data_IF_150395177779
#
_entry.id   IF_150395177779
#
_cell.length_a   1.000
_cell.length_b   1.000
_cell.length_c   1.000
_cell.angle_alpha   90.00
_cell.angle_beta   90.00
_cell.angle_gamma   90.00
#
_symmetry.space_group_name_H-M   'P 1'
#
loop_
_entity.id
_entity.type
_entity.pdbx_description
1 polymer ?
#
# COMPACT_ATOMS: atom_id res chain seq x y z
N UNK A 1 -16.39 -18.50 7.04
CA UNK A 1 -17.00 -17.54 6.53
C UNK A 1 -16.61 -16.01 7.37
N UNK A 2 -17.24 -16.19 9.17
CA UNK A 2 -17.51 -15.13 9.41
C UNK A 2 -16.28 -14.49 9.48
N UNK A 3 -14.79 -15.78 10.12
CA UNK A 3 -13.95 -15.83 11.18
C UNK A 3 -12.92 -14.74 9.32
N UNK A 4 -13.17 -15.25 7.97
CA UNK A 4 -12.48 -14.38 7.49
C UNK A 4 -12.78 -13.14 7.18
N UNK A 5 -13.69 -12.74 7.14
CA UNK A 5 -14.34 -11.20 7.82
C UNK A 5 -13.88 -10.65 8.59
N UNK A 6 -13.66 -11.23 9.75
CA UNK A 6 -13.24 -10.50 10.50
C UNK A 6 -11.28 -10.38 10.76
N UNK A 7 -10.83 -11.64 10.31
CA UNK A 7 -9.40 -11.68 9.94
C UNK A 7 -9.54 -10.05 8.45
N UNK A 8 -9.90 -10.34 7.68
CA UNK A 8 -9.81 -9.33 6.56
C UNK A 8 -9.80 -7.65 7.16
N UNK A 9 -11.02 -7.48 8.52
CA UNK A 9 -11.07 -6.22 9.16
C UNK A 9 -9.88 -5.87 9.55
N UNK A 10 -9.19 -6.66 10.72
CA UNK A 10 -8.19 -6.59 11.52
C UNK A 10 -7.10 -6.30 10.94
N UNK A 11 -6.91 -7.10 9.94
CA UNK A 11 -5.76 -7.11 8.81
C UNK A 11 -5.66 -5.09 7.71
N UNK A 12 -7.18 -4.75 8.06
CA UNK A 12 -7.05 -3.68 7.77
C UNK A 12 -6.59 -2.23 8.05
N UNK A 13 -7.09 -2.75 9.54
CA UNK A 13 -6.75 -1.65 10.19
C UNK A 13 -5.01 -1.88 11.25
N UNK A 14 -4.37 -2.74 10.43
CA UNK A 14 -2.89 -2.86 10.64
C UNK A 14 -2.87 -4.59 11.88
N UNK A 15 -3.74 -4.87 12.24
CA UNK A 15 -3.47 -5.52 13.40
C UNK A 15 -3.33 -6.91 13.00
N UNK A 16 -2.01 -7.18 12.67
CA UNK A 16 -1.83 -8.80 11.92
C UNK A 16 -1.50 -10.11 12.99
N UNK A 17 -1.66 -9.75 13.88
CA UNK A 17 -1.55 -10.94 14.81
C UNK A 17 -3.12 -11.60 14.84
N UNK A 18 -3.88 -10.21 15.66
CA UNK A 18 -5.32 -10.95 15.01
C UNK A 18 -5.91 -11.68 14.11
N UNK A 19 -5.28 -11.01 12.76
CA UNK A 19 -6.03 -11.09 11.51
C UNK A 19 -5.15 -13.08 11.69
N UNK A 20 -4.01 -12.89 11.83
CA UNK A 20 -3.80 -14.38 11.21
C UNK A 20 -4.29 -15.54 12.20
N UNK A 21 -5.00 -15.17 13.80
CA UNK A 21 -5.93 -15.87 14.25
C UNK A 21 -6.94 -16.18 14.02
N UNK A 22 -7.44 -15.32 13.63
CA UNK A 22 -8.89 -15.64 13.21
C UNK A 22 -8.90 -16.02 12.24
N UNK A 23 -7.66 -16.32 10.87
CA UNK A 23 -7.95 -17.42 10.05
C UNK A 23 -7.56 -18.82 10.10
N UNK A 24 -6.50 -18.59 11.34
CA UNK A 24 -5.86 -19.96 11.83
C UNK A 24 -7.13 -20.76 12.48
N UNK A 25 -8.05 -19.96 13.18
CA UNK A 25 -9.31 -20.32 13.71
C UNK A 25 -10.18 -21.04 12.62
N UNK A 26 -10.50 -20.29 11.34
CA UNK A 26 -11.29 -20.64 9.95
C UNK A 26 -10.74 -21.89 9.93
N UNK A 27 -9.62 -21.95 9.47
CA UNK A 27 -8.16 -23.33 8.88
C UNK A 27 -8.62 -24.67 10.06
N UNK A 28 -8.45 -24.49 11.44
CA UNK A 28 -9.05 -25.50 12.14
C UNK A 28 -10.39 -25.87 12.18
N UNK A 29 -11.01 -25.08 11.98
CA UNK A 29 -12.77 -25.43 12.04
C UNK A 29 -13.02 -26.13 10.41
N UNK A 30 -12.33 -25.49 9.36
CA UNK A 30 -12.47 -26.19 8.23
C UNK A 30 -12.36 -27.95 8.30
N UNK A 31 -11.00 -28.00 8.62
CA UNK A 31 -10.15 -29.25 9.25
C UNK A 31 -11.16 -30.07 9.87
N UNK A 32 -12.00 -29.74 10.90
CA UNK A 32 -12.77 -30.33 11.49
C UNK A 32 -14.66 -31.02 10.65
N UNK A 33 -14.81 -30.23 9.87
CA UNK A 33 -15.89 -30.29 8.73
C UNK A 33 -15.61 -30.80 7.22
N UNK A 34 -14.56 -31.91 7.25
CA UNK A 34 -14.77 -32.45 5.65
C UNK A 34 -15.85 -31.83 4.88
N UNK A 35 -15.36 -30.75 3.61
CA UNK A 35 -15.57 -30.70 2.68
C UNK A 35 -15.53 -29.29 2.17
N UNK A 36 -14.97 -28.63 2.89
CA UNK A 36 -15.00 -27.10 2.28
C UNK A 36 -13.52 -26.55 2.17
N UNK A 37 -12.87 -27.67 0.36
CA UNK A 37 -11.62 -26.90 0.14
C UNK A 37 -11.68 -25.40 -0.77
N UNK A 38 -12.68 -25.28 -1.10
CA UNK A 38 -12.83 -23.62 -0.96
C UNK A 38 -12.23 -22.59 -0.17
N UNK A 39 -13.17 -22.55 1.40
CA UNK A 39 -12.53 -22.19 2.17
C UNK A 39 -11.08 -22.25 2.58
N UNK A 40 -10.14 -23.47 2.82
CA UNK A 40 -8.78 -23.79 2.92
C UNK A 40 -7.93 -23.04 2.44
N UNK A 41 -8.64 -23.33 0.87
CA UNK A 41 -7.65 -22.27 -0.02
C UNK A 41 -7.95 -20.76 -0.21
N UNK A 42 -8.96 -20.42 0.56
CA UNK A 42 -9.01 -19.12 0.47
C UNK A 42 -8.56 -18.84 1.79
N UNK A 43 -8.63 -19.18 3.08
CA UNK A 43 -7.63 -19.12 4.45
C UNK A 43 -5.93 -18.92 4.25
N UNK A 44 -5.67 -19.67 3.07
CA UNK A 44 -4.31 -20.33 3.23
C UNK A 44 -3.85 -18.74 2.81
N UNK A 45 -4.61 -18.40 1.31
CA UNK A 45 -4.30 -16.85 0.59
C UNK A 45 -4.40 -15.87 1.26
N UNK A 46 -4.89 -15.91 2.31
CA UNK A 46 -5.33 -14.30 3.36
C UNK A 46 -4.11 -15.25 4.09
N UNK A 47 -3.68 -16.07 4.27
CA UNK A 47 -2.19 -15.76 5.26
C UNK A 47 -1.30 -15.33 4.43
N UNK A 48 -0.54 -15.84 3.16
CA UNK A 48 -0.04 -15.16 2.28
C UNK A 48 -0.22 -13.65 1.93
N UNK A 49 -1.57 -13.01 2.22
CA UNK A 49 -1.69 -11.68 2.25
C UNK A 49 -1.10 -11.14 3.13
N UNK A 50 -1.67 -11.45 4.59
CA UNK A 50 -1.41 -11.03 5.71
C UNK A 50 0.31 -11.06 5.71
N UNK A 51 1.06 -12.24 5.93
CA UNK A 51 2.03 -12.22 5.73
C UNK A 51 3.24 -10.77 4.92
N UNK A 52 2.74 -10.99 3.41
CA UNK A 52 3.12 -9.71 2.46
C UNK A 52 2.78 -8.51 3.12
N UNK A 53 1.62 -7.92 4.07
CA UNK A 53 1.66 -7.13 4.10
C UNK A 53 2.48 -7.05 5.45
N UNK A 54 2.77 -7.37 6.32
CA UNK A 54 3.63 -7.01 7.24
C UNK A 54 4.91 -6.70 6.68
N UNK A 55 5.64 -8.07 6.14
CA UNK A 55 6.76 -8.13 5.89
C UNK A 55 7.14 -8.05 4.03
N UNK A 56 6.82 -7.22 3.41
CA UNK A 56 6.97 -7.63 1.88
C UNK A 56 8.47 -8.38 1.33
N UNK A 57 9.46 -7.42 1.89
CA UNK A 57 10.72 -8.14 1.37
C UNK A 57 10.71 -9.26 1.77
N UNK A 58 10.48 -9.67 3.25
CA UNK A 58 11.47 -11.23 3.64
C UNK A 58 10.18 -12.68 3.11
N UNK A 59 8.99 -12.41 2.32
CA UNK A 59 8.33 -13.07 2.14
C UNK A 59 8.20 -13.21 0.28
N UNK A 60 9.07 -12.08 -0.22
CA UNK A 60 8.71 -11.71 -1.70
C UNK A 60 8.96 -12.94 -2.44
N UNK A 61 10.08 -13.64 -2.12
CA UNK A 61 10.67 -14.70 -2.81
C UNK A 61 9.79 -16.31 -2.68
N UNK A 62 9.37 -16.10 -1.63
CA UNK A 62 8.46 -17.39 -1.04
C UNK A 62 7.02 -16.88 -2.01
N UNK A 63 6.42 -15.90 -1.93
CA UNK A 63 5.20 -15.51 -2.48
C UNK A 63 5.27 -15.99 -3.93
N UNK A 64 6.50 -15.13 -4.66
CA UNK A 64 6.75 -14.56 -6.38
C UNK A 64 7.18 -16.60 -6.88
N UNK A 65 7.56 -17.25 -6.02
CA UNK A 65 7.44 -18.93 -6.21
C UNK A 65 6.38 -19.72 -6.21
N UNK A 66 5.10 -18.88 -5.29
CA UNK A 66 3.86 -19.88 -5.53
C UNK A 66 2.86 -19.17 -6.00
N UNK A 67 2.76 -20.26 -7.30
CA UNK A 67 1.27 -21.07 -6.89
C UNK A 67 0.29 -20.61 -8.35
N UNK A 68 -0.50 -21.66 -8.90
CA UNK A 68 -1.06 -21.08 -10.03
C UNK A 68 -2.84 -20.23 -9.54
N UNK A 69 -3.46 -19.92 -10.74
CA UNK A 69 -4.71 -18.82 -10.56
C UNK A 69 -5.35 -19.81 -9.12
N UNK A 70 -6.14 -18.92 -8.44
CA UNK A 70 -6.75 -19.59 -7.09
C UNK A 70 -8.02 -20.43 -8.38
N UNK A 71 -8.73 -22.12 -7.81
CA UNK A 71 -9.34 -22.23 -8.47
C UNK A 71 -10.83 -21.48 -8.97
N UNK A 72 -11.24 -22.14 -9.93
CA UNK A 72 -12.21 -21.17 -11.06
C UNK A 72 -13.23 -21.23 -10.02
N UNK A 73 -13.30 -19.00 -10.00
CA UNK A 73 -14.26 -18.25 -9.75
C UNK A 73 -15.75 -18.60 -9.00
N UNK A 74 -15.64 -19.88 -9.59
CA UNK A 74 -17.09 -20.51 -8.64
C UNK A 74 -16.73 -21.31 -7.42
N UNK A 75 -15.79 -21.35 -7.27
CA UNK A 75 -15.34 -22.23 -5.80
C UNK A 75 -14.84 -22.22 -4.07
N UNK A 76 -15.00 -20.25 -5.17
CA UNK A 76 -14.06 -19.65 -3.81
C UNK A 76 -15.01 -18.44 -3.00
N UNK A 77 -15.23 -17.96 -1.98
CA UNK A 77 -15.61 -17.12 -1.86
C UNK A 77 -14.99 -15.95 -2.75
N UNK A 78 -16.30 -15.31 -3.30
CA UNK A 78 -16.09 -14.06 -4.47
C UNK A 78 -14.97 -12.91 -4.07
N UNK A 79 -15.37 -12.81 -2.57
CA UNK A 79 -14.60 -11.50 -1.91
C UNK A 79 -13.10 -11.76 -1.81
N UNK A 80 -12.54 -12.95 -1.71
CA UNK A 80 -11.35 -13.14 -1.69
C UNK A 80 -10.57 -12.94 -3.37
N UNK A 81 -11.44 -12.70 -3.94
CA UNK A 81 -10.74 -12.78 -5.80
C UNK A 81 -10.01 -11.13 -6.20
N UNK A 82 -10.69 -10.01 -5.84
CA UNK A 82 -10.10 -8.75 -5.68
C UNK A 82 -8.91 -8.93 -4.42
N UNK A 83 -8.33 -9.50 -3.60
CA UNK A 83 -7.46 -9.43 -2.82
C UNK A 83 -6.60 -9.80 -3.10
N UNK A 84 -6.52 -11.24 -4.06
CA UNK A 84 -5.69 -12.15 -4.64
C UNK A 84 -5.11 -11.27 -6.16
N UNK A 85 -6.10 -10.76 -6.54
CA UNK A 85 -5.54 -9.82 -8.11
C UNK A 85 -4.80 -9.09 -7.49
N UNK A 86 -5.15 -8.00 -6.16
CA UNK A 86 -3.91 -7.15 -5.93
C UNK A 86 -2.59 -7.69 -5.15
N UNK A 87 -2.93 -8.64 -4.52
CA UNK A 87 -1.54 -9.33 -4.12
C UNK A 87 -0.38 -9.88 -5.40
N UNK A 88 -1.50 -10.16 -6.59
CA UNK A 88 -0.47 -10.38 -7.85
C UNK A 88 -0.10 -9.19 -8.45
N UNK A 89 -0.47 -8.17 -8.33
CA UNK A 89 0.02 -6.88 -9.02
C UNK A 89 0.94 -6.65 -7.75
N UNK A 90 0.95 -6.53 -6.53
CA UNK A 90 2.07 -5.98 -5.98
C UNK A 90 3.66 -6.87 -5.74
N UNK A 91 3.45 -8.50 -5.98
CA UNK A 91 4.27 -9.24 -6.28
C UNK A 91 5.10 -8.49 -7.88
N UNK A 92 4.07 -8.78 -9.09
CA UNK A 92 4.71 -8.31 -10.34
C UNK A 92 5.67 -6.95 -10.28
N UNK A 93 4.81 -5.85 -9.60
CA UNK A 93 5.73 -4.78 -9.24
C UNK A 93 6.99 -4.94 -8.33
N UNK A 94 7.01 -5.29 -7.53
CA UNK A 94 7.98 -5.97 -6.58
C UNK A 94 9.15 -6.33 -7.77
N UNK A 95 8.69 -7.71 -8.50
CA UNK A 95 9.52 -8.07 -9.45
C UNK A 95 10.31 -7.36 -10.61
N UNK A 96 9.12 -6.26 -10.85
CA UNK A 96 9.47 -4.98 -12.20
C UNK A 96 11.09 -4.30 -11.55
N UNK A 97 10.79 -4.23 -9.81
CA UNK A 97 11.68 -3.07 -9.69
C UNK A 97 13.12 -3.54 -9.53
N UNK A 98 13.19 -5.14 -8.58
CA UNK A 98 14.76 -6.09 -8.74
C UNK A 98 14.50 -6.37 -9.91
N UNK A 99 14.22 -6.59 -11.27
CA UNK A 99 14.59 -6.71 -12.54
C UNK A 99 15.29 -5.35 -13.22
N UNK A 100 14.72 -3.86 -12.76
CA UNK A 100 15.51 -2.83 -13.35
C UNK A 100 16.84 -2.59 -12.75
N UNK A 101 17.03 -2.83 -11.08
CA UNK A 101 18.14 -2.89 -10.85
C UNK A 101 19.17 -3.77 -11.09
N UNK A 102 18.67 -4.49 -11.58
CA UNK A 102 19.18 -6.28 -12.12
C UNK A 102 20.23 -5.53 -13.97
N UNK A 103 19.56 -4.67 -14.58
CA UNK A 103 19.79 -4.19 -16.03
C UNK A 103 19.02 -5.46 -16.56
N UNK A 104 18.09 -5.87 -15.81
CA UNK A 104 17.18 -6.76 -17.41
C UNK A 104 16.67 -6.09 -18.42
N UNK A 105 16.78 -6.90 -19.52
CA UNK A 105 15.80 -6.99 -20.64
C UNK A 105 14.39 -5.74 -20.34
N UNK A 106 13.95 -4.65 -21.77
CA UNK A 106 12.86 -3.90 -21.13
C UNK A 106 12.25 -4.51 -21.84
N UNK A 107 11.95 -5.82 -22.64
CA UNK A 107 10.83 -6.51 -22.65
C UNK A 107 10.59 -7.24 -21.60
N UNK A 108 11.72 -7.81 -20.44
CA UNK A 108 10.85 -8.42 -19.22
C UNK A 108 10.19 -7.89 -18.51
N UNK A 109 10.83 -6.01 -18.32
CA UNK A 109 10.01 -5.11 -17.56
C UNK A 109 8.76 -4.28 -18.05
N UNK A 110 8.52 -4.89 -19.12
CA UNK A 110 7.04 -4.22 -19.74
C UNK A 110 6.24 -5.21 -19.77
N UNK A 111 6.83 -6.56 -19.82
CA UNK A 111 5.52 -7.91 -19.04
C UNK A 111 5.66 -7.95 -17.91
N UNK A 112 6.45 -7.53 -17.02
CA UNK A 112 5.89 -7.14 -15.74
C UNK A 112 5.31 -6.01 -14.95
N UNK A 113 5.32 -5.08 -15.68
CA UNK A 113 4.38 -3.97 -15.96
C UNK A 113 3.19 -4.21 -16.47
N UNK A 114 2.91 -4.42 -17.26
CA UNK A 114 1.31 -5.02 -17.91
C UNK A 114 1.14 -6.21 -17.22
N UNK A 115 1.64 -6.97 -16.25
CA UNK A 115 1.04 -7.90 -15.68
C UNK A 115 0.39 -7.45 -14.69
N UNK A 116 1.07 -6.24 -13.80
CA UNK A 116 0.90 -5.50 -12.56
C UNK A 116 -0.17 -4.98 -13.04
N UNK A 117 -0.30 -4.04 -14.11
CA UNK A 117 -2.09 -3.18 -14.45
C UNK A 117 -2.55 -4.10 -14.73
N UNK A 118 -2.64 -5.71 -15.35
CA UNK A 118 -3.59 -6.47 -15.44
C UNK A 118 -4.49 -6.67 -14.02
N UNK A 119 -3.31 -7.46 -13.03
CA UNK A 119 -3.52 -7.68 -11.64
C UNK A 119 -4.73 -6.57 -10.71
N UNK A 120 -3.89 -5.83 -11.17
CA UNK A 120 -4.51 -4.37 -10.46
C UNK A 120 -5.99 -3.79 -10.88
N UNK A 121 -5.69 -3.69 -12.28
CA UNK A 121 -7.38 -3.52 -12.43
C UNK A 121 -8.67 -4.26 -12.66
N UNK A 122 -8.34 -5.60 -12.66
CA UNK A 122 -8.93 -6.81 -12.76
C UNK A 122 -9.42 -6.66 -10.67
N UNK A 123 -8.41 -6.56 -10.22
CA UNK A 123 -9.16 -6.62 -8.82
C UNK A 123 -9.63 -5.47 -8.29
N UNK A 124 -10.15 -4.18 -9.35
CA UNK A 124 -10.61 -2.70 -8.55
C UNK A 124 -11.86 -3.32 -9.55
N UNK A 125 -11.85 -3.79 -10.87
CA UNK A 125 -12.82 -4.52 -11.05
C UNK A 125 -14.03 -5.23 -10.11
N UNK A 126 -13.36 -6.41 -9.37
CA UNK A 126 -13.55 -7.25 -8.31
C UNK A 126 -14.68 -6.30 -7.58
N UNK A 127 -13.65 -5.50 -6.24
CA UNK A 127 -13.84 -4.62 -5.70
C UNK A 127 -15.49 -3.58 -6.00
N UNK A 128 -15.18 -3.36 -7.23
CA UNK A 128 -16.35 -2.37 -7.80
C UNK A 128 -17.95 -3.54 -7.77
N UNK A 129 -17.60 -4.52 -8.41
CA UNK A 129 -18.54 -5.03 -8.77
C UNK A 129 -19.47 -6.00 -7.39
N UNK A 130 -18.49 -6.21 -6.03
CA UNK A 130 -18.96 -6.43 -4.92
C UNK A 130 -19.46 -4.72 -3.52
N UNK A 131 -19.31 -3.67 -4.64
CA UNK A 131 -19.30 -2.39 -4.42
C UNK A 131 -18.40 -2.37 -3.05
N UNK A 132 -17.12 -2.95 -2.58
CA UNK A 132 -16.25 -2.64 -1.58
C UNK A 132 -15.52 -1.73 -1.45
N UNK A 133 -15.95 -0.38 -1.36
CA UNK A 133 -15.41 0.94 -1.36
C UNK A 133 -14.14 1.43 -0.98
N UNK A 134 -13.65 0.51 0.33
CA UNK A 134 -13.00 0.60 1.26
C UNK A 134 -11.24 -0.22 0.33
N UNK A 135 -12.17 -1.20 -0.36
CA UNK A 135 -10.81 -1.85 -0.29
C UNK A 135 -10.60 -1.41 -2.34
N UNK A 136 -11.40 -1.21 -3.42
CA UNK A 136 -11.35 0.11 -4.11
C UNK A 136 -10.56 1.03 -3.96
N UNK A 137 -10.60 1.54 -2.72
CA UNK A 137 -9.97 2.89 -2.43
C UNK A 137 -8.23 2.31 -2.63
N UNK A 138 -8.28 1.19 -1.16
CA UNK A 138 -6.91 0.41 -1.07
C UNK A 138 -6.38 0.07 -2.53
N UNK A 139 -6.62 -0.36 -3.30
CA UNK A 139 -5.97 -0.49 -4.43
C UNK A 139 -5.98 0.13 -5.60
N UNK A 140 -6.45 1.19 -5.80
CA UNK A 140 -6.25 2.34 -6.29
C UNK A 140 -5.53 3.19 -6.66
N UNK A 141 -5.04 3.17 -4.61
CA UNK A 141 -4.00 3.55 -4.03
C UNK A 141 -2.59 2.96 -4.62
N UNK A 142 -2.63 1.60 -4.04
CA UNK A 142 -1.50 0.58 -5.00
C UNK A 142 -1.32 0.51 -6.15
N UNK A 143 -2.30 0.96 -7.03
CA UNK A 143 -2.35 0.79 -8.64
C UNK A 143 -1.46 2.54 -8.94
N UNK A 144 -1.92 3.53 -8.45
CA UNK A 144 -1.11 4.57 -8.17
C UNK A 144 0.26 4.47 -7.49
N UNK A 145 0.89 4.14 -6.85
CA UNK A 145 2.39 3.51 -6.31
C UNK A 145 2.79 2.94 -7.39
N UNK A 146 2.08 1.67 -8.42
CA UNK A 146 2.96 0.92 -9.14
C UNK A 146 3.13 1.89 -10.34
N UNK A 147 2.52 2.68 -10.93
CA UNK A 147 2.48 4.18 -11.72
C UNK A 147 3.73 4.76 -11.36
N UNK A 148 3.38 5.59 -10.34
CA UNK A 148 4.82 6.08 -9.79
C UNK A 148 6.45 5.67 -9.58
N UNK A 149 5.89 3.93 -9.09
CA UNK A 149 7.40 3.16 -9.48
C UNK A 149 7.79 3.09 -10.80
N UNK A 150 7.09 3.22 -11.67
CA UNK A 150 7.49 2.85 -13.15
C UNK A 150 8.02 4.52 -14.02
N UNK A 151 7.77 5.19 -13.38
CA UNK A 151 8.13 6.81 -14.20
C UNK A 151 9.52 6.74 -14.33
N UNK A 152 10.45 6.60 -13.75
CA UNK A 152 11.95 6.33 -13.80
C UNK A 152 12.10 5.78 -15.11
N UNK A 153 11.39 4.43 -15.65
CA UNK A 153 11.29 3.56 -16.71
C UNK A 153 10.58 4.08 -17.77
N UNK A 154 10.47 5.18 -17.73
CA UNK A 154 9.34 5.63 -18.75
C UNK A 154 8.30 5.18 -19.36
N UNK A 155 7.50 4.35 -18.41
CA UNK A 155 6.88 3.66 -18.59
C UNK A 155 4.97 4.00 -17.83
N UNK A 156 5.13 4.88 -16.96
CA UNK A 156 4.04 6.36 -16.84
C UNK A 156 4.39 7.44 -16.82
N UNK A 157 3.62 8.88 -17.34
CA UNK A 157 3.93 10.03 -17.08
C UNK A 157 3.27 10.76 -15.44
N UNK A 158 4.63 11.82 -14.77
CA UNK A 158 3.75 12.42 -13.88
C UNK A 158 2.67 12.76 -13.45
N UNK A 159 2.11 13.33 -14.91
CA UNK A 159 0.74 13.74 -15.48
C UNK A 159 -0.29 13.20 -14.64
N UNK A 160 0.23 12.02 -15.72
CA UNK A 160 -0.74 10.39 -15.23
C UNK A 160 -1.24 9.88 -13.87
N UNK A 161 0.23 9.93 -13.27
CA UNK A 161 0.00 9.27 -12.10
C UNK A 161 -0.50 10.56 -10.85
N UNK A 162 -0.22 11.82 -11.10
CA UNK A 162 -0.46 12.88 -10.54
C UNK A 162 -2.21 12.77 -10.35
N UNK A 163 -2.83 12.66 -11.79
CA UNK A 163 -4.24 12.59 -11.86
C UNK A 163 -4.89 11.21 -11.20
N UNK A 164 -4.15 10.02 -10.40
CA UNK A 164 -4.12 8.62 -9.88
C UNK A 164 -4.69 9.38 -8.47
N UNK A 165 -3.66 9.72 -7.94
CA UNK A 165 -3.31 10.52 -6.75
C UNK A 165 -4.60 11.26 -6.45
N UNK A 166 -4.96 12.14 -7.42
CA UNK A 166 -6.18 13.42 -6.95
C UNK A 166 -7.26 12.49 -6.92
N UNK A 167 -7.80 11.42 -7.79
CA UNK A 167 -8.54 10.83 -7.55
C UNK A 167 -8.64 9.64 -6.85
N UNK A 168 -7.81 9.40 -6.74
CA UNK A 168 -7.64 7.95 -5.09
C UNK A 168 -8.05 9.14 -3.51
N UNK A 169 -7.57 10.55 -3.93
CA UNK A 169 -7.89 11.69 -2.54
C UNK A 169 -9.51 11.57 -2.66
N UNK A 170 -9.80 12.26 -3.88
CA UNK A 170 -11.26 12.70 -4.09
C UNK A 170 -11.85 11.76 -3.69
N UNK A 171 -11.80 10.61 -3.63
CA UNK A 171 -12.68 8.98 -3.61
C UNK A 171 -12.79 8.67 -1.84
N UNK A 172 -11.45 8.90 -1.36
CA UNK A 172 -11.35 9.23 0.03
C UNK A 172 -12.26 9.96 0.56
N UNK A 173 -12.25 11.02 0.28
CA UNK A 173 -13.10 12.17 1.11
C UNK A 173 -14.52 12.30 0.74
N UNK A 174 -14.84 11.74 -0.51
CA UNK A 174 -16.11 12.01 -0.96
C UNK A 174 -17.14 10.68 -0.55
N UNK A 175 -16.43 9.36 -0.14
CA UNK A 175 -17.23 8.52 0.45
C UNK A 175 -16.75 8.44 1.72
N UNK A 176 -16.06 9.37 2.17
CA UNK A 176 -15.66 8.34 3.76
C UNK A 176 -15.13 7.51 3.99
N UNK A 177 -14.07 6.84 2.96
CA UNK A 177 -13.41 5.39 2.99
C UNK A 177 -11.88 5.08 3.11
N UNK A 178 -11.66 4.32 3.36
CA UNK A 178 -10.19 3.97 3.89
C UNK A 178 -9.60 4.56 5.09
N UNK A 179 -10.33 4.92 6.12
CA UNK A 179 -9.73 5.84 7.06
C UNK A 179 -8.58 4.84 8.35
N UNK A 180 -9.43 3.70 8.19
CA UNK A 180 -8.37 2.70 8.30
C UNK A 180 -6.83 2.55 8.28
N UNK A 181 -6.48 3.07 7.29
CA UNK A 181 -4.84 3.43 6.45
C UNK A 181 -4.73 5.24 6.06
N UNK A 182 -3.24 5.13 5.80
CA UNK A 182 -2.51 6.54 5.41
C UNK A 182 -2.14 6.32 4.10
N UNK A 183 -2.15 4.72 3.66
CA UNK A 183 -0.94 4.75 2.36
C UNK A 183 -1.29 5.63 1.48
N UNK A 184 -2.23 5.94 0.80
CA UNK A 184 -2.56 7.23 -0.50
C UNK A 184 -2.15 8.61 -0.03
N UNK A 185 -2.32 8.84 1.20
CA UNK A 185 -1.10 9.98 1.83
C UNK A 185 0.31 10.04 1.73
N UNK A 186 0.90 9.15 1.84
CA UNK A 186 2.26 8.51 2.19
C UNK A 186 2.61 8.83 0.98
N UNK A 187 1.81 7.85 -0.15
CA UNK A 187 2.41 7.98 -1.37
C UNK A 187 2.46 9.13 -2.23
N UNK A 188 1.12 10.12 -1.78
CA UNK A 188 1.21 11.59 -2.51
C UNK A 188 2.46 12.32 -2.12
N UNK A 189 2.64 12.16 -0.39
CA UNK A 189 3.47 13.31 0.41
C UNK A 189 4.85 12.57 -0.53
N UNK A 190 5.42 11.49 -0.60
CA UNK A 190 6.35 10.94 -1.30
C UNK A 190 6.77 11.42 -2.79
N UNK A 191 5.09 11.17 -3.99
CA UNK A 191 5.27 11.35 -5.15
C UNK A 191 5.65 12.95 -5.36
N UNK A 192 5.35 13.48 -4.20
CA UNK A 192 5.51 15.40 -4.57
C UNK A 192 6.28 15.62 -3.96
N UNK A 193 7.14 15.15 -2.86
CA UNK A 193 8.91 15.12 -2.18
C UNK A 193 9.50 14.96 -3.67
N UNK A 194 9.55 14.39 -4.48
CA UNK A 194 10.15 13.63 -5.43
C UNK A 194 10.02 14.02 -7.08
N UNK A 195 8.90 14.80 -6.91
CA UNK A 195 8.81 15.53 -8.30
C UNK A 195 8.37 17.13 -8.33
N UNK A 196 8.68 17.64 -7.62
CA UNK A 196 8.07 18.75 -7.26
C UNK A 196 9.03 20.06 -8.33
N UNK A 197 9.40 20.03 -9.22
CA UNK A 197 10.16 20.60 -10.49
C UNK A 197 8.64 20.81 -11.46
N UNK A 198 7.82 19.59 -11.76
CA UNK A 198 7.17 19.18 -12.67
C UNK A 198 5.74 19.87 -12.32
N UNK A 199 5.53 19.82 -10.87
CA UNK A 199 4.44 19.51 -9.87
C UNK A 199 3.94 21.27 -9.45
N UNK A 200 5.12 21.93 -9.85
CA UNK A 200 4.86 23.83 -9.06
C UNK A 200 3.86 24.16 -9.86
N UNK A 201 3.07 24.15 -10.83
CA UNK A 201 2.15 24.64 -11.31
C UNK A 201 0.58 24.42 -10.69
N UNK A 202 -0.06 24.94 -9.83
CA UNK A 202 -1.10 24.48 -9.56
C UNK A 202 -2.24 24.20 -10.18
N UNK A 203 -2.46 22.98 -10.68
CA UNK A 203 -3.83 22.88 -11.75
C UNK A 203 -5.17 23.17 -11.11
N UNK A 204 -5.70 24.35 -11.84
CA UNK A 204 -6.72 24.47 -10.91
C UNK A 204 -7.84 23.60 -10.80
N UNK A 205 -8.43 23.20 -9.57
CA UNK A 205 -9.40 22.69 -9.33
C UNK A 205 -8.75 21.06 -8.08
N UNK A 206 -7.47 21.19 -8.40
CA UNK A 206 -7.06 19.74 -7.07
C UNK A 206 -7.34 20.09 -5.20
N UNK A 207 -7.36 21.64 -5.63
CA UNK A 207 -8.02 21.77 -3.95
C UNK A 207 -8.92 20.82 -3.25
N UNK A 208 -9.95 20.83 -4.05
CA UNK A 208 -11.01 20.23 -3.24
C UNK A 208 -10.48 18.38 -2.99
N UNK A 209 -9.96 18.05 -3.56
CA UNK A 209 -9.50 16.58 -3.49
C UNK A 209 -8.92 16.38 -1.95
N UNK A 210 -8.14 17.26 -1.38
CA UNK A 210 -7.29 16.62 -0.32
C UNK A 210 -8.18 16.84 0.97
N UNK A 211 -7.25 15.97 2.21
CA UNK A 211 -7.74 16.12 3.42
C UNK A 211 -7.73 16.59 4.07
N UNK A 212 -8.80 17.51 4.38
CA UNK A 212 -8.86 18.98 5.39
C UNK A 212 -8.64 20.19 4.09
N UNK A 213 -8.58 19.74 2.88
CA UNK A 213 -7.81 20.56 1.93
C UNK A 213 -6.82 20.81 2.05
N UNK A 214 -5.86 21.04 2.67
CA UNK A 214 -4.37 20.55 2.82
C UNK A 214 -3.34 20.14 1.44
N UNK A 215 -2.74 20.97 0.79
CA UNK A 215 -1.98 20.86 0.12
C UNK A 215 -0.48 20.23 0.15
N UNK A 216 -0.20 18.67 -0.54
CA UNK A 216 1.25 18.05 -0.29
C UNK A 216 2.24 19.53 -0.26
N UNK A 217 2.27 20.19 -0.43
CA UNK A 217 3.22 21.62 -0.30
C UNK A 217 3.07 22.31 1.00
N UNK A 218 1.98 21.93 1.40
CA UNK A 218 1.65 22.73 3.34
C UNK A 218 2.40 21.83 3.75
N UNK A 219 3.17 22.36 5.32
CA UNK A 219 2.91 21.29 6.58
C UNK A 219 1.85 20.61 7.07
N UNK A 220 1.04 21.17 7.07
CA UNK A 220 -0.78 20.71 7.51
C UNK A 220 -0.82 19.40 6.79
N UNK A 221 -0.15 18.92 5.75
CA UNK A 221 -0.89 17.86 4.81
C UNK A 221 0.20 16.55 5.34
N UNK A 222 1.41 16.47 5.80
CA UNK A 222 1.85 15.93 6.87
C UNK A 222 1.61 15.93 8.16
N UNK A 223 1.49 16.44 8.60
CA UNK A 223 0.90 16.63 10.00
C UNK A 223 -0.22 16.10 10.29
N UNK A 224 -1.52 16.14 8.97
CA UNK A 224 -2.72 15.54 9.26
C UNK A 224 -2.59 14.12 8.95
N UNK A 225 -1.69 13.53 7.57
CA UNK A 225 -1.00 12.22 7.65
C UNK A 225 -0.33 11.64 8.91
N UNK A 226 0.43 12.16 9.58
CA UNK A 226 0.60 11.27 10.80
C UNK A 226 -0.28 10.93 11.98
N UNK A 227 -1.26 12.29 12.04
CA UNK A 227 -2.38 12.00 12.72
C UNK A 227 -3.25 11.18 12.61
N UNK A 228 -4.05 10.71 11.22
CA UNK A 228 -4.77 9.55 10.72
C UNK A 228 -4.42 8.54 11.31
N UNK A 229 -2.85 8.07 11.68
CA UNK A 229 -2.26 7.15 11.66
C UNK A 229 -2.01 6.63 13.58
N UNK A 230 -2.54 8.05 14.49
CA UNK A 230 -2.68 7.77 16.00
C UNK A 230 -3.28 6.82 16.22
N UNK A 231 -3.93 5.58 15.28
CA UNK A 231 -5.19 4.51 15.98
C UNK A 231 -4.41 3.27 14.88
N UNK A 232 -3.65 3.79 14.01
CA UNK A 232 -3.00 2.16 12.98
C UNK A 232 -1.93 1.59 13.81
N UNK A 233 -2.42 0.66 13.76
CA UNK A 233 -1.42 -0.44 13.95
C UNK A 233 -0.01 -0.38 13.30
N UNK A 234 -0.06 -0.52 12.02
CA UNK A 234 0.97 -0.89 11.28
C UNK A 234 1.94 0.65 11.40
N UNK A 235 3.28 -0.07 11.95
CA UNK A 235 4.48 0.34 12.58
C UNK A 235 5.36 1.02 10.89
N UNK A 236 4.55 0.69 9.69
CA UNK A 236 5.93 0.94 8.89
C UNK A 236 4.90 2.28 8.13
N UNK A 237 3.33 2.30 8.25
CA UNK A 237 2.80 3.46 7.42
C UNK A 237 3.20 5.20 8.20
N UNK A 238 3.52 4.42 10.03
CA UNK A 238 4.02 5.56 10.83
C UNK A 238 5.57 6.01 10.20
N UNK A 239 6.12 4.95 10.25
CA UNK A 239 7.65 5.48 9.78
C UNK A 239 7.82 6.05 8.30
N UNK A 240 7.32 5.60 7.43
CA UNK A 240 7.35 6.48 6.19
C UNK A 240 6.50 7.90 6.42
N UNK A 241 5.34 8.23 6.94
CA UNK A 241 4.80 9.23 7.51
C UNK A 241 5.94 10.31 7.64
N UNK A 242 6.22 9.91 9.39
CA UNK A 242 7.57 10.54 9.56
C UNK A 242 8.46 10.88 8.59
N UNK A 243 9.11 9.81 8.14
CA UNK A 243 10.27 10.00 7.20
C UNK A 243 9.82 11.33 6.24
N UNK A 244 8.40 11.25 5.74
CA UNK A 244 8.17 12.02 4.65
C UNK A 244 7.70 13.63 5.21
N UNK A 245 7.08 13.53 6.44
CA UNK A 245 7.51 14.48 7.05
C UNK A 245 8.92 15.36 7.38
N UNK A 246 9.83 14.17 7.83
CA UNK A 246 11.55 14.74 8.01
C UNK A 246 11.86 15.34 6.62
N UNK A 247 11.78 14.58 5.27
CA UNK A 247 12.20 15.16 4.40
C UNK A 247 11.33 16.75 4.10
N UNK A 248 10.43 17.15 3.96
CA UNK A 248 9.41 17.98 3.97
C UNK A 248 10.16 19.06 5.31
N UNK A 249 10.45 18.64 6.42
CA UNK A 249 10.70 19.70 7.33
C UNK A 249 12.81 19.97 6.83
N UNK A 250 13.32 19.25 6.22
CA UNK A 250 14.37 19.56 6.15
C UNK A 250 15.06 20.56 4.72
N UNK A 251 13.71 20.04 3.93
CA UNK A 251 13.84 21.56 2.52
C UNK A 251 12.95 22.82 2.81
N UNK A 252 11.95 22.89 3.88
CA UNK A 252 10.92 23.83 3.57
C UNK A 252 10.66 24.57 5.03
N UNK A 253 11.37 23.79 6.13
CA UNK A 253 11.08 24.33 7.28
C UNK A 253 12.05 24.89 8.20
N UNK A 254 11.56 25.91 9.46
CA UNK A 254 13.13 26.02 9.93
C UNK A 254 13.54 25.00 10.72
N UNK A 255 14.79 25.69 10.92
CA UNK A 255 15.24 24.98 11.61
C UNK A 255 15.19 24.41 13.39
N UNK A 256 14.56 24.82 13.83
CA UNK A 256 13.83 24.30 15.00
C UNK A 256 12.68 23.50 15.06
N UNK A 257 11.83 23.55 13.63
CA UNK A 257 11.27 22.73 12.89
C UNK A 257 11.42 21.10 12.86
N UNK A 258 12.44 21.02 12.07
CA UNK A 258 13.67 20.39 11.39
C UNK A 258 13.98 19.55 12.58
N UNK A 259 15.05 20.20 13.66
CA UNK A 259 15.08 19.40 14.84
C UNK A 259 13.92 18.53 15.31
N UNK A 260 13.04 19.38 15.80
CA UNK A 260 11.94 18.76 16.15
C UNK A 260 11.27 17.41 15.04
N UNK A 261 11.32 17.41 14.32
CA UNK A 261 11.18 16.38 13.24
C UNK A 261 12.06 14.99 13.53
N UNK A 262 12.97 15.67 13.32
CA UNK A 262 14.41 14.68 13.44
C UNK A 262 14.81 13.90 14.42
N UNK A 263 14.13 14.70 16.25
CA UNK A 263 14.33 14.11 17.50
C UNK A 263 13.20 13.14 17.61
N UNK A 264 11.91 13.53 17.33
CA UNK A 264 10.47 12.46 16.56
C UNK A 264 10.77 11.93 15.88
N UNK A 265 11.72 11.68 14.73
CA UNK A 265 11.56 10.14 14.00
C UNK A 265 12.84 9.47 14.46
N UNK A 266 13.54 9.96 15.17
CA UNK A 266 14.46 9.04 16.07
C UNK A 266 14.12 8.19 17.12
N UNK A 267 13.49 9.19 18.19
CA UNK A 267 12.26 8.27 19.22
C UNK A 267 11.31 7.19 18.76
N UNK A 268 11.12 7.44 17.77
CA UNK A 268 10.30 6.24 16.74
C UNK A 268 11.32 5.31 16.51
N UNK A 269 12.67 5.19 16.19
CA UNK A 269 12.83 4.61 15.72
C UNK A 269 13.67 3.36 16.82
N UNK A 270 13.79 4.15 17.69
CA UNK A 270 14.32 3.33 19.28
C UNK A 270 13.16 3.05 19.56
N UNK A 271 11.82 2.87 19.54
CA UNK A 271 10.87 2.57 20.36
C UNK A 271 10.35 1.65 19.90
N UNK A 272 10.51 1.81 18.27
CA UNK A 272 10.13 0.33 17.20
C UNK A 272 10.89 -0.48 16.96
N UNK A 273 10.93 -1.71 17.67
CA UNK A 273 11.61 -3.15 17.15
C UNK A 273 11.53 -3.14 16.22
N UNK A 274 12.75 -3.19 15.28
CA UNK A 274 13.10 -3.82 13.76
C UNK A 274 12.13 -2.56 12.94
N UNK A 275 11.68 -1.45 13.33
CA UNK A 275 11.98 -0.59 12.12
C UNK A 275 12.50 0.21 11.28
N UNK A 276 13.91 0.28 11.50
CA UNK A 276 14.69 0.57 10.87
C UNK A 276 15.17 -0.21 9.68
N UNK A 277 15.29 -1.45 10.08
CA UNK A 277 14.94 -2.58 8.88
C UNK A 277 14.39 -2.80 7.94
N UNK A 278 12.99 -2.49 8.27
CA UNK A 278 11.97 -2.72 7.22
C UNK A 278 11.93 -1.57 6.63
N UNK A 279 12.41 -0.77 7.20
CA UNK A 279 12.40 1.00 6.36
C UNK A 279 13.60 0.98 5.40
N UNK A 280 14.69 0.14 5.45
CA UNK A 280 15.84 0.04 4.30
C UNK A 280 15.56 -1.57 3.59
N UNK A 281 15.13 -2.38 4.11
CA UNK A 281 14.61 -3.45 3.16
C UNK A 281 13.18 -2.97 2.00
N UNK A 282 12.47 -1.70 2.23
CA UNK A 282 11.62 -1.05 1.31
C UNK A 282 12.49 -0.26 1.25
N UNK A 283 13.39 0.21 0.68
CA UNK A 283 14.06 1.26 -0.10
C UNK A 283 14.27 2.36 0.73
N UNK A 284 13.74 2.65 1.64
CA UNK A 284 14.09 4.26 2.23
C UNK A 284 15.50 4.15 3.09
N UNK A 285 16.51 3.44 2.94
CA UNK A 285 17.33 3.57 3.78
C UNK A 285 18.57 4.89 3.19
N UNK A 286 18.02 5.04 1.97
CA UNK A 286 19.07 6.74 1.66
C UNK A 286 18.24 7.98 2.29
N UNK A 287 17.07 7.77 2.73
CA UNK A 287 16.59 8.93 3.47
C UNK A 287 17.04 8.62 4.96
N UNK A 288 17.21 7.86 5.30
CA UNK A 288 17.31 7.81 6.80
C UNK A 288 18.69 8.83 7.61
N UNK A 289 18.32 9.69 9.04
CA UNK A 289 19.24 9.75 9.34
C UNK A 289 20.72 9.27 9.92
#
# INVERSE_FOLDING_TARGET
>A
MLLLREALFHKRIGECDDARTKVKQAIAGADIGLRDGGLLSSAKFLLDRIDYDESPADVFQRLAQFGPEPAPLFAVDIRTAPHWHNLRGLLARRALLEASKEFADRTQIEGLHQSALLHLETAMYFALALKDFDLLQAIAANLTLHLQSVIALDLADVEQVYAWHILVMSYTNKLDVGKDSAWELIFLGEFWLDNQEVLKKPRKGAKSAYIGYALPSEEKFYVDCIKRLDECADARQVGIARLNYLRFARDYLSQAKLAAATKSFNVLLENTKGLREILISEGYGSHLP
#
